data_IF_969643114295
#
_entry.id   IF_969643114295
#
_cell.length_a   1.000
_cell.length_b   1.000
_cell.length_c   1.000
_cell.angle_alpha   90.00
_cell.angle_beta   90.00
_cell.angle_gamma   90.00
#
_symmetry.space_group_name_H-M   'P 1'
#
loop_
_entity.id
_entity.type
_entity.pdbx_description
1 polymer ?
#
# COMPACT_ATOMS: atom_id res chain seq x y z
N UNK A 1 74.13 -43.98 44.88
CA UNK A 1 74.19 -42.50 44.97
C UNK A 1 74.88 -42.59 43.36
N UNK A 2 74.39 -42.06 42.55
CA UNK A 2 74.86 -41.62 41.38
C UNK A 2 73.60 -42.29 40.68
N UNK A 3 72.80 -41.68 39.75
CA UNK A 3 72.16 -40.64 39.19
C UNK A 3 72.85 -40.18 37.65
N UNK A 4 71.57 -40.14 36.74
CA UNK A 4 72.36 -39.68 35.59
C UNK A 4 72.98 -39.75 34.68
N UNK A 5 73.03 -40.27 33.52
CA UNK A 5 71.87 -39.61 32.67
C UNK A 5 71.46 -40.07 31.44
N UNK A 6 70.09 -40.26 31.53
CA UNK A 6 69.28 -40.84 30.07
C UNK A 6 68.98 -40.08 29.21
N UNK A 7 69.62 -40.23 28.35
CA UNK A 7 69.26 -39.47 26.71
C UNK A 7 67.59 -40.10 26.54
N UNK A 8 66.76 -39.41 26.84
CA UNK A 8 65.26 -39.00 26.30
C UNK A 8 65.24 -38.00 25.12
N UNK A 9 65.48 -38.71 23.92
CA UNK A 9 64.79 -37.81 22.92
C UNK A 9 63.56 -37.97 22.97
N UNK A 10 62.91 -36.70 23.05
CA UNK A 10 61.65 -36.16 22.99
C UNK A 10 61.24 -35.96 21.55
N UNK A 11 60.84 -37.22 21.46
CA UNK A 11 59.86 -37.21 20.22
C UNK A 11 58.78 -36.22 20.63
N UNK A 12 58.62 -35.21 19.84
CA UNK A 12 57.44 -34.41 19.45
C UNK A 12 56.81 -35.06 18.68
N UNK A 13 56.14 -35.75 19.13
CA UNK A 13 54.59 -36.72 18.30
C UNK A 13 53.84 -35.32 17.71
N UNK A 14 54.39 -34.93 16.34
CA UNK A 14 53.34 -33.70 15.54
C UNK A 14 52.40 -34.16 15.17
N UNK A 15 51.55 -34.12 15.86
CA UNK A 15 49.84 -34.71 15.30
C UNK A 15 50.04 -34.60 13.86
N UNK A 16 49.38 -35.57 12.90
CA UNK A 16 49.04 -35.32 11.82
C UNK A 16 48.15 -34.12 11.30
N UNK A 17 48.90 -33.08 10.78
CA UNK A 17 48.02 -32.11 10.30
C UNK A 17 46.89 -32.97 9.29
N UNK A 18 45.78 -33.11 9.58
CA UNK A 18 44.75 -34.00 8.44
C UNK A 18 45.02 -33.23 7.40
N UNK A 19 45.32 -33.06 6.19
CA UNK A 19 44.63 -32.09 5.14
C UNK A 19 43.59 -32.86 4.58
N UNK A 20 43.17 -31.42 4.15
CA UNK A 20 41.72 -31.38 3.41
C UNK A 20 41.56 -32.47 2.20
N UNK A 21 40.67 -33.34 2.22
CA UNK A 21 40.63 -34.15 1.38
C UNK A 21 39.70 -33.65 0.15
N UNK A 22 39.78 -34.40 -1.43
CA UNK A 22 38.88 -33.45 -2.27
C UNK A 22 37.50 -33.91 -1.98
N UNK A 23 36.93 -34.91 -1.83
CA UNK A 23 35.93 -35.44 -1.45
C UNK A 23 35.25 -34.41 -0.09
N UNK A 24 35.84 -33.70 0.74
CA UNK A 24 35.54 -32.37 2.05
C UNK A 24 35.65 -31.18 0.70
N UNK A 25 36.25 -31.62 0.06
CA UNK A 25 36.17 -29.80 -0.66
C UNK A 25 34.72 -30.45 -1.59
N UNK A 26 34.43 -30.97 -2.14
CA UNK A 26 33.11 -31.04 -2.94
C UNK A 26 32.24 -31.12 -2.23
N UNK A 27 31.74 -31.91 -0.56
CA UNK A 27 31.05 -31.93 0.20
C UNK A 27 30.44 -29.95 0.40
N UNK A 28 31.89 -29.46 1.20
CA UNK A 28 31.46 -28.06 1.01
C UNK A 28 31.03 -27.36 -0.64
N UNK A 29 31.46 -27.59 -1.55
CA UNK A 29 30.85 -26.77 -2.37
C UNK A 29 29.56 -27.00 -2.82
N UNK A 30 28.85 -28.56 -2.43
CA UNK A 30 27.77 -28.72 -2.97
C UNK A 30 27.07 -27.85 -1.76
N UNK A 31 26.90 -28.02 -0.73
CA UNK A 31 26.65 -27.40 0.55
C UNK A 31 26.52 -25.29 0.81
N UNK A 32 27.61 -25.27 -0.30
CA UNK A 32 27.62 -23.96 -0.59
C UNK A 32 26.31 -23.60 -1.39
N UNK A 33 26.44 -24.58 -2.43
CA UNK A 33 25.58 -23.72 -3.59
C UNK A 33 23.93 -24.31 -2.75
N UNK A 34 23.60 -25.29 -2.33
CA UNK A 34 22.36 -25.27 -1.48
C UNK A 34 22.42 -24.01 -0.84
N UNK A 35 23.25 -23.52 -0.01
CA UNK A 35 22.85 -22.38 0.61
C UNK A 35 22.61 -21.48 -0.22
N UNK A 36 23.40 -21.06 -0.83
CA UNK A 36 23.05 -20.07 -2.22
C UNK A 36 22.06 -19.64 -2.61
N UNK A 37 21.31 -21.08 -3.25
CA UNK A 37 19.97 -21.16 -3.58
C UNK A 37 19.09 -20.92 -3.04
N UNK A 38 19.20 -21.13 -1.63
CA UNK A 38 17.91 -21.29 -0.65
C UNK A 38 17.80 -19.78 -0.38
N UNK A 39 19.46 -19.05 0.09
CA UNK A 39 19.64 -17.26 0.19
C UNK A 39 18.60 -17.08 -1.10
N UNK A 40 18.85 -17.31 -2.22
CA UNK A 40 18.41 -16.72 -3.12
C UNK A 40 16.68 -16.65 -3.31
N UNK A 41 16.47 -17.86 -3.10
CA UNK A 41 14.93 -18.02 -3.35
C UNK A 41 13.97 -17.17 -1.85
N UNK A 42 15.11 -16.99 -0.89
CA UNK A 42 13.74 -16.46 0.26
C UNK A 42 14.53 -14.69 -0.05
N UNK A 43 15.25 -14.01 -0.97
CA UNK A 43 15.66 -12.92 -0.96
C UNK A 43 14.62 -12.60 -2.01
N UNK A 44 14.00 -13.16 -2.87
CA UNK A 44 13.38 -12.92 -4.06
C UNK A 44 12.47 -12.84 -3.32
N UNK A 45 11.85 -13.57 -2.68
CA UNK A 45 10.28 -13.76 -1.84
C UNK A 45 9.85 -12.59 -1.63
N UNK A 46 11.40 -12.45 -0.47
CA UNK A 46 10.77 -10.79 0.18
C UNK A 46 10.90 -9.67 -0.36
N UNK A 47 11.91 -9.87 -1.10
CA UNK A 47 11.36 -8.61 -2.17
C UNK A 47 10.23 -8.39 -2.88
N UNK A 48 9.23 -9.77 -3.40
CA UNK A 48 8.16 -9.34 -3.76
C UNK A 48 6.94 -8.83 -2.76
N UNK A 49 7.40 -9.57 -1.10
CA UNK A 49 6.36 -8.88 -0.70
C UNK A 49 6.62 -8.18 0.13
N UNK A 50 7.78 -7.63 0.22
CA UNK A 50 8.21 -6.28 0.48
C UNK A 50 7.59 -5.25 -0.69
N UNK A 51 7.34 -5.28 -1.74
CA UNK A 51 6.63 -3.93 -2.86
C UNK A 51 5.22 -4.39 -2.67
N UNK A 52 4.81 -5.64 -2.67
CA UNK A 52 3.69 -5.35 -2.60
C UNK A 52 3.27 -4.72 -1.08
N UNK A 53 3.48 -5.37 -0.01
CA UNK A 53 3.08 -4.59 1.09
C UNK A 53 3.15 -2.61 1.44
N UNK A 54 4.51 -2.18 0.47
CA UNK A 54 4.62 -0.75 0.42
C UNK A 54 3.39 -0.16 -0.72
N UNK A 55 3.09 -1.11 -1.16
CA UNK A 55 2.12 -0.36 -2.90
C UNK A 55 0.85 -0.41 -1.64
N UNK A 56 0.26 -1.54 -1.75
CA UNK A 56 -0.99 -1.61 -0.93
C UNK A 56 -0.86 -0.49 0.66
N UNK A 57 0.04 -0.03 1.07
CA UNK A 57 -0.05 1.34 2.26
C UNK A 57 0.39 2.37 1.24
N UNK A 58 0.90 2.49 0.24
CA UNK A 58 0.93 4.23 -0.10
C UNK A 58 -0.40 4.18 -0.89
N UNK A 59 -1.20 3.30 -1.14
CA UNK A 59 -2.33 3.35 -1.73
C UNK A 59 -3.36 3.80 -0.85
N UNK A 60 -3.47 2.99 0.37
CA UNK A 60 -4.09 3.57 1.60
C UNK A 60 -3.96 4.28 2.23
N UNK A 61 -3.12 4.90 2.06
CA UNK A 61 -2.52 6.42 2.25
C UNK A 61 -3.26 7.49 1.61
N UNK A 62 -3.17 7.54 0.36
CA UNK A 62 -3.81 7.87 -0.63
C UNK A 62 -5.47 8.46 -1.06
N UNK A 63 -5.71 7.16 -0.31
CA UNK A 63 -7.14 6.88 -0.27
C UNK A 63 -7.42 7.21 1.12
N UNK A 64 -6.71 7.34 2.04
CA UNK A 64 -7.38 8.23 3.32
C UNK A 64 -7.18 9.27 3.61
N UNK A 65 -6.17 9.66 2.99
CA UNK A 65 -5.60 11.52 2.42
C UNK A 65 -7.51 11.95 1.31
N UNK A 66 -7.75 10.92 0.42
CA UNK A 66 -8.74 11.70 -0.56
C UNK A 66 -9.95 11.72 0.43
N UNK A 67 -10.57 10.58 1.35
CA UNK A 67 -11.75 10.42 1.84
C UNK A 67 -11.92 11.44 3.22
N UNK A 68 -10.47 11.72 3.95
CA UNK A 68 -10.53 12.84 4.99
C UNK A 68 -11.40 14.16 4.48
N UNK A 69 -10.50 14.63 2.81
CA UNK A 69 -10.84 15.98 2.40
C UNK A 69 -12.37 15.51 2.05
N UNK A 70 -12.68 14.49 1.52
CA UNK A 70 -13.88 14.38 1.03
C UNK A 70 -15.00 14.40 2.34
N UNK A 71 -15.10 14.05 2.80
CA UNK A 71 -15.82 14.10 4.47
C UNK A 71 -15.78 14.86 5.09
N UNK A 72 -14.63 16.15 4.64
CA UNK A 72 -14.77 17.45 5.57
C UNK A 72 -15.65 18.14 4.23
N UNK A 73 -15.15 18.12 2.81
CA UNK A 73 -16.24 18.88 2.67
C UNK A 73 -17.62 18.35 2.50
N UNK A 74 -17.95 17.51 2.50
CA UNK A 74 -19.30 16.52 2.36
C UNK A 74 -19.69 16.95 3.75
N UNK A 75 -19.21 17.64 4.97
CA UNK A 75 -20.02 17.99 6.62
C UNK A 75 -20.32 19.13 5.97
N UNK A 76 -19.83 20.08 5.27
CA UNK A 76 -20.14 21.90 5.08
C UNK A 76 -20.85 21.95 3.66
N UNK A 77 -20.94 20.70 3.32
CA UNK A 77 -21.96 20.85 1.76
C UNK A 77 -22.99 21.03 1.85
N UNK A 78 -23.90 22.39 1.25
CA UNK A 78 -25.08 22.43 1.55
C UNK A 78 -25.86 21.75 0.42
N UNK A 79 -25.14 22.14 -0.91
CA UNK A 79 -25.62 21.45 -2.33
C UNK A 79 -24.31 20.23 -2.54
N UNK A 80 -25.50 18.87 -3.07
CA UNK A 80 -24.20 17.94 -3.85
C UNK A 80 -25.02 17.63 -4.71
N UNK A 81 -24.27 17.45 -6.21
CA UNK A 81 -24.46 17.07 -7.41
C UNK A 81 -23.68 15.54 -7.34
N UNK A 82 -24.22 14.39 -7.79
CA UNK A 82 -23.00 13.13 -8.05
C UNK A 82 -23.55 12.90 -9.63
N UNK A 83 -22.24 12.26 -10.08
CA UNK A 83 -22.13 11.82 -11.69
C UNK A 83 -21.33 10.75 -11.31
N UNK A 84 -21.05 9.80 -12.34
CA UNK A 84 -20.21 8.76 -12.60
C UNK A 84 -18.58 9.30 -12.84
N UNK A 85 -18.77 10.37 -13.29
CA UNK A 85 -17.39 11.34 -13.62
C UNK A 85 -16.57 11.85 -12.45
N UNK A 86 -17.72 11.99 -11.07
CA UNK A 86 -17.34 13.07 -10.58
C UNK A 86 -18.73 13.36 -9.68
N UNK A 87 -18.09 14.56 -8.79
CA UNK A 87 -18.70 15.26 -7.86
C UNK A 87 -18.98 16.65 -7.58
N UNK A 88 -19.58 17.27 -7.64
CA UNK A 88 -19.67 18.83 -7.27
C UNK A 88 -20.43 19.14 -6.14
N UNK A 89 -19.78 19.71 -5.05
CA UNK A 89 -20.58 20.05 -3.66
C UNK A 89 -20.28 21.80 -3.96
N UNK A 90 -21.66 22.30 -3.02
CA UNK A 90 -21.66 23.69 -2.77
C UNK A 90 -21.56 23.93 -1.23
N UNK A 91 -19.85 24.59 -0.61
CA UNK A 91 -19.54 24.10 0.05
C UNK A 91 -19.37 25.52 0.97
N UNK A 92 -19.30 25.39 2.56
CA UNK A 92 -19.76 26.38 3.20
C UNK A 92 -18.14 26.65 3.85
N UNK A 93 -17.30 27.74 3.69
CA UNK A 93 -16.00 27.68 4.27
C UNK A 93 -15.67 29.40 4.95
N UNK A 94 -14.89 29.38 5.59
CA UNK A 94 -14.52 30.46 5.91
C UNK A 94 -13.75 31.39 4.92
N UNK A 95 -13.87 32.81 4.43
CA UNK A 95 -12.86 33.58 3.57
C UNK A 95 -11.97 34.00 4.87
N UNK A 96 -10.87 34.45 3.97
CA UNK A 96 -9.60 35.05 4.69
C UNK A 96 -9.69 36.34 5.74
N UNK A 97 -10.79 36.57 5.14
CA UNK A 97 -11.65 37.46 6.85
C UNK A 97 -12.26 36.93 7.53
N UNK A 98 -12.35 35.54 7.30
CA UNK A 98 -12.92 34.84 8.51
C UNK A 98 -14.60 35.37 8.37
N UNK A 99 -15.54 35.05 7.20
CA UNK A 99 -16.52 35.93 6.81
C UNK A 99 -17.04 34.37 6.04
N UNK A 100 -18.22 33.14 6.37
CA UNK A 100 -18.71 32.20 5.75
C UNK A 100 -19.04 32.80 4.22
N UNK A 101 -18.65 32.28 3.71
CA UNK A 101 -18.61 31.92 2.21
C UNK A 101 -19.36 30.49 1.38
N UNK A 102 -19.83 30.30 0.71
CA UNK A 102 -20.24 29.30 -0.55
C UNK A 102 -19.28 29.34 -1.29
N UNK A 103 -18.70 27.81 -2.07
CA UNK A 103 -17.15 27.79 -2.51
C UNK A 103 -18.04 26.77 -3.24
N UNK A 104 -17.98 26.47 -4.27
CA UNK A 104 -18.08 25.39 -5.42
C UNK A 104 -17.06 24.43 -5.52
N UNK A 105 -16.99 23.10 -4.83
CA UNK A 105 -15.84 22.18 -4.82
C UNK A 105 -15.80 21.48 -5.86
N UNK A 106 -15.58 20.85 -7.06
CA UNK A 106 -15.85 20.13 -7.72
C UNK A 106 -14.70 18.64 -8.07
N UNK A 107 -15.01 17.36 -7.62
CA UNK A 107 -14.03 16.15 -7.34
C UNK A 107 -14.58 15.69 -8.90
N UNK A 108 -13.25 15.91 -9.52
CA UNK A 108 -12.89 14.91 -10.90
C UNK A 108 -12.18 13.48 -10.58
N UNK A 109 -13.40 12.40 -11.52
CA UNK A 109 -12.89 11.28 -11.06
C UNK A 109 -11.98 10.64 -12.71
N UNK A 110 -10.87 10.41 -12.95
CA UNK A 110 -10.26 10.18 -14.11
C UNK A 110 -9.41 8.51 -13.63
N UNK A 111 -9.19 8.12 -14.41
CA UNK A 111 -8.49 6.71 -14.26
C UNK A 111 -7.36 6.49 -13.84
N UNK A 112 -6.54 7.74 -13.78
CA UNK A 112 -5.10 8.27 -13.39
C UNK A 112 -5.17 8.81 -11.66
N UNK A 113 -6.69 9.34 -11.20
CA UNK A 113 -6.92 9.12 -9.67
C UNK A 113 -8.24 10.48 -9.58
N UNK A 114 -8.04 11.24 -8.64
CA UNK A 114 -8.97 11.89 -8.28
C UNK A 114 -8.24 13.30 -8.21
N UNK A 115 -9.09 14.22 -8.74
CA UNK A 115 -8.93 15.51 -9.05
C UNK A 115 -9.97 16.62 -7.89
N UNK A 116 -9.77 17.28 -7.00
CA UNK A 116 -10.46 18.67 -5.95
C UNK A 116 -10.09 20.04 -6.87
N UNK A 117 -10.90 20.07 -7.37
CA UNK A 117 -10.90 21.74 -7.71
C UNK A 117 -11.40 22.57 -7.31
N UNK A 118 -11.11 23.82 -6.99
CA UNK A 118 -11.52 24.92 -6.29
C UNK A 118 -11.45 25.91 -7.10
N UNK A 119 -11.49 27.17 -7.18
CA UNK A 119 -11.99 28.26 -7.77
C UNK A 119 -10.25 28.41 -8.33
N UNK A 120 -9.35 28.68 -7.15
CA UNK A 120 -7.77 29.31 -7.53
C UNK A 120 -6.87 28.07 -6.59
N UNK A 121 -7.73 27.03 -6.46
CA UNK A 121 -6.59 25.77 -5.91
C UNK A 121 -7.01 24.13 -6.49
N UNK A 122 -6.23 23.66 -6.98
CA UNK A 122 -6.31 22.23 -7.25
C UNK A 122 -5.34 21.59 -6.51
N UNK A 123 -6.00 20.32 -5.92
CA UNK A 123 -5.62 19.63 -5.41
C UNK A 123 -6.11 18.10 -6.09
N UNK A 124 -4.34 17.21 -6.34
CA UNK A 124 -4.08 16.46 -7.27
C UNK A 124 -4.27 14.61 -6.03
N UNK A 125 -4.78 13.97 -6.26
CA UNK A 125 -5.05 12.45 -5.98
C UNK A 125 -4.65 11.71 -6.93
N UNK A 126 -3.30 11.29 -6.68
CA UNK A 126 -3.03 10.19 -7.94
C UNK A 126 -2.82 8.96 -7.90
N UNK A 127 -2.90 7.68 -8.39
CA UNK A 127 -3.29 6.40 -7.84
C UNK A 127 -2.27 5.66 -9.18
N UNK A 128 -2.48 6.16 -10.12
CA UNK A 128 -1.41 5.87 -11.15
C UNK A 128 0.06 5.63 -10.94
N UNK A 129 0.69 6.29 -10.34
CA UNK A 129 2.03 5.90 -9.85
C UNK A 129 2.19 4.61 -8.80
N UNK A 130 0.89 4.47 -8.47
CA UNK A 130 1.11 3.32 -7.24
C UNK A 130 0.18 2.42 -8.04
N UNK A 131 -0.43 1.80 -9.04
CA UNK A 131 -0.45 0.98 -10.05
C UNK A 131 -0.04 0.46 -11.33
N UNK A 132 0.36 -0.55 -11.25
CA UNK A 132 0.95 -1.02 -12.86
C UNK A 132 -0.20 -0.81 -13.83
N UNK A 133 0.83 -0.94 -14.68
CA UNK A 133 -0.23 -0.57 -16.16
C UNK A 133 -1.37 -1.55 -16.47
N UNK A 134 -1.27 -2.89 -16.06
CA UNK A 134 -1.93 -4.31 -15.95
C UNK A 134 -3.05 -3.87 -14.75
N UNK A 135 -2.63 -3.55 -13.99
CA UNK A 135 -3.72 -3.18 -12.76
C UNK A 135 -4.62 -2.58 -13.20
N UNK A 136 -5.93 -2.58 -12.54
CA UNK A 136 -7.28 -2.40 -12.45
C UNK A 136 -7.19 -1.63 -11.08
N UNK A 137 -7.98 0.01 -11.45
CA UNK A 137 -8.48 1.13 -9.97
C UNK A 137 -9.66 1.53 -10.73
N UNK A 138 -10.64 1.52 -9.63
CA UNK A 138 -11.73 2.25 -10.42
C UNK A 138 -12.46 3.26 -8.73
N UNK A 139 -13.09 4.16 -9.52
CA UNK A 139 -13.82 4.69 -8.30
C UNK A 139 -15.12 5.60 -8.58
N UNK A 140 -16.27 4.68 -8.07
CA UNK A 140 -17.20 5.07 -8.62
C UNK A 140 -18.66 5.92 -7.48
N UNK A 141 -19.19 6.79 -7.79
CA UNK A 141 -20.33 6.92 -7.20
C UNK A 141 -21.65 6.24 -6.81
N UNK A 142 -21.86 5.63 -5.65
CA UNK A 142 -23.34 4.46 -5.69
C UNK A 142 -24.66 5.29 -5.42
N UNK A 143 -25.50 4.81 -5.30
CA UNK A 143 -26.64 5.21 -5.06
C UNK A 143 -27.55 3.86 -4.40
N UNK A 144 -27.65 3.94 -3.22
CA UNK A 144 -28.47 2.83 -2.88
C UNK A 144 -29.77 3.49 -2.19
N UNK A 145 -30.94 2.66 -2.39
CA UNK A 145 -32.66 2.82 -2.47
C UNK A 145 -33.26 2.37 -1.24
N UNK A 146 -32.40 1.81 -0.29
CA UNK A 146 -33.07 1.23 0.16
C UNK A 146 -32.61 0.59 1.83
N UNK A 147 -32.56 -0.06 2.79
CA UNK A 147 -32.17 -0.21 4.19
C UNK A 147 -31.35 0.84 4.66
N UNK A 148 -30.51 0.76 4.23
CA UNK A 148 -29.06 1.81 3.51
C UNK A 148 -29.38 2.38 2.80
N UNK A 149 -30.11 3.70 3.00
CA UNK A 149 -30.55 4.49 1.45
C UNK A 149 -29.23 5.43 1.63
N UNK A 150 -28.51 5.81 0.90
CA UNK A 150 -27.30 6.61 0.55
C UNK A 150 -26.49 7.20 -1.01
N UNK A 151 -26.22 7.83 -0.89
CA UNK A 151 -24.48 7.78 -1.57
C UNK A 151 -23.60 7.16 -0.77
N UNK A 152 -22.36 6.90 -1.85
CA UNK A 152 -21.39 5.86 -1.72
C UNK A 152 -20.84 6.45 -2.64
N UNK A 153 -19.43 6.44 -2.06
CA UNK A 153 -18.05 6.30 -3.01
C UNK A 153 -17.50 5.10 -2.97
N UNK A 154 -17.18 4.30 -3.89
CA UNK A 154 -16.73 2.54 -3.97
C UNK A 154 -14.80 2.95 -4.85
N UNK A 155 -13.97 2.73 -3.81
CA UNK A 155 -12.49 2.81 -4.45
C UNK A 155 -12.43 1.39 -4.55
N UNK A 156 -11.90 0.99 -5.69
CA UNK A 156 -11.67 -0.43 -5.45
C UNK A 156 -10.17 -0.75 -6.55
N UNK A 157 -9.09 -1.06 -5.93
CA UNK A 157 -7.76 -1.21 -7.35
C UNK A 157 -7.43 -2.96 -6.52
N UNK A 158 -6.88 -3.60 -8.20
CA UNK A 158 -6.81 -4.81 -7.70
C UNK A 158 -5.82 -5.10 -8.67
N UNK A 159 -4.67 -6.12 -8.63
CA UNK A 159 -3.79 -6.68 -9.70
C UNK A 159 -4.04 -7.14 -10.19
N UNK A 160 -3.34 -7.02 -11.53
CA UNK A 160 -3.87 -7.63 -12.81
C UNK A 160 -4.02 -9.52 -12.57
N UNK A 161 -3.54 -10.10 -11.52
CA UNK A 161 -3.22 -11.23 -10.60
C UNK A 161 -5.07 -11.48 -10.31
N UNK A 162 -5.87 -10.35 -10.25
CA UNK A 162 -7.11 -10.63 -9.40
C UNK A 162 -7.00 -10.33 -7.73
N UNK A 163 -5.86 -10.16 -7.52
CA UNK A 163 -5.51 -10.72 -6.11
C UNK A 163 -6.48 -8.38 -5.54
N UNK A 164 -7.00 -8.59 -4.18
CA UNK A 164 -7.29 -7.48 -4.42
C UNK A 164 -6.13 -6.35 -3.42
N UNK A 165 -5.74 -5.16 -3.98
CA UNK A 165 -4.74 -4.72 -3.33
C UNK A 165 -5.87 -3.14 -2.13
N UNK A 166 -7.07 -2.84 -2.49
CA UNK A 166 -7.52 -1.98 -1.98
C UNK A 166 -9.29 -2.45 -2.51
N UNK A 167 -9.74 -2.14 -1.70
CA UNK A 167 -11.74 -2.37 -1.45
C UNK A 167 -11.85 -1.20 -0.57
N UNK A 168 -12.34 -0.12 -0.73
CA UNK A 168 -12.97 0.84 0.19
C UNK A 168 -14.44 1.21 -0.15
N UNK A 169 -15.47 1.06 0.83
CA UNK A 169 -16.64 1.27 0.59
C UNK A 169 -16.87 2.51 1.67
N UNK A 170 -17.30 3.91 1.53
CA UNK A 170 -17.52 4.91 2.06
C UNK A 170 -18.86 5.11 1.71
N UNK A 171 -19.61 5.60 2.75
CA UNK A 171 -20.90 6.29 2.76
C UNK A 171 -21.09 7.86 3.13
N UNK A 172 -21.27 8.75 2.40
CA UNK A 172 -21.39 10.16 1.94
C UNK A 172 -21.88 10.46 2.64
N UNK A 173 -23.30 10.04 2.29
CA UNK A 173 -24.93 10.75 2.77
C UNK A 173 -25.75 9.87 3.20
N UNK A 174 -26.52 9.90 4.32
CA UNK A 174 -27.43 9.20 4.80
C UNK A 174 -29.09 10.15 3.95
N UNK A 175 -29.53 9.04 3.69
CA UNK A 175 -31.62 9.40 3.14
C UNK A 175 -32.04 9.05 3.89
N UNK A 176 -32.37 9.73 4.82
CA UNK A 176 -33.84 8.84 5.58
C UNK A 176 -34.94 8.58 4.70
N UNK A 177 -35.11 7.09 5.32
CA UNK A 177 -36.60 6.65 3.95
C UNK A 177 -37.35 7.23 4.91
N UNK A 178 -37.74 8.40 5.36
CA UNK A 178 -38.93 8.94 5.84
C UNK A 178 -39.27 10.25 5.01
N UNK A 179 -37.96 10.72 4.37
CA UNK A 179 -38.78 12.06 3.44
C UNK A 179 -39.12 11.58 2.12
N UNK A 180 -38.64 10.64 1.66
CA UNK A 180 -39.56 10.01 0.18
C UNK A 180 -41.22 10.06 0.41
N UNK A 181 -42.45 10.45 1.37
CA UNK A 181 -43.70 10.07 1.41
C UNK A 181 -43.65 11.84 0.93
N UNK A 182 -43.96 11.97 -0.14
CA UNK A 182 -45.08 13.58 -1.00
C UNK A 182 -45.52 13.03 -1.96
#
# INVERSE_FOLDING_TARGET
MSYQDRRFHSYLVRAPASGYTLVELLVVVALCAVVLTMAIYLFAQSGLTSRRLAKTQNLQDVTNRLLLDLRRDMRSATEASFSSEGMRLLVTQLSQEGVPEQVEVLYHFSGEGVTREEDSRSKRFTFKTLIESDDHWSITTLHKRHSDAGVFVQIDAHEHSGNVLLQVVEKLISVDPASSVK
#
